data_IF_282713757418
#
_entry.id   IF_282713757418
#
_cell.length_a   1.000
_cell.length_b   1.000
_cell.length_c   1.000
_cell.angle_alpha   90.00
_cell.angle_beta   90.00
_cell.angle_gamma   90.00
#
_symmetry.space_group_name_H-M   'P 1'
#
loop_
_entity.id
_entity.type
_entity.pdbx_description
1 polymer ?
#
# COMPACT_ATOMS: atom_id res chain seq x y z
N UNK A 1 -31.82 9.59 11.73
CA UNK A 1 -30.53 9.81 10.75
C UNK A 1 -29.81 11.09 11.10
N UNK A 2 -30.54 12.29 10.84
CA UNK A 2 -29.49 13.79 11.22
C UNK A 2 -28.98 13.98 12.69
N UNK A 3 -30.06 13.73 13.27
CA UNK A 3 -29.53 13.56 14.83
C UNK A 3 -28.65 13.47 15.73
N UNK A 4 -28.47 12.11 15.33
CA UNK A 4 -27.21 11.40 15.31
C UNK A 4 -25.86 11.42 14.34
N UNK A 5 -26.08 11.89 13.25
CA UNK A 5 -24.61 12.33 12.46
C UNK A 5 -24.13 14.05 13.13
N UNK A 6 -25.76 14.61 13.25
CA UNK A 6 -24.57 16.21 13.78
C UNK A 6 -23.89 16.23 15.39
N UNK A 7 -24.40 14.55 16.36
CA UNK A 7 -23.99 14.35 17.66
C UNK A 7 -22.74 13.57 17.48
N UNK A 8 -22.43 12.98 16.58
CA UNK A 8 -21.18 12.69 15.93
C UNK A 8 -20.25 13.68 15.42
N UNK A 9 -20.62 14.52 14.79
CA UNK A 9 -19.79 15.59 14.30
C UNK A 9 -19.16 16.43 15.25
N UNK A 10 -20.15 16.96 16.10
CA UNK A 10 -19.64 17.76 17.34
C UNK A 10 -18.80 16.68 18.12
N UNK A 11 -18.83 15.45 18.47
CA UNK A 11 -18.38 14.95 19.11
C UNK A 11 -16.69 14.70 18.30
N UNK A 12 -16.63 14.49 16.95
CA UNK A 12 -15.76 13.91 16.76
C UNK A 12 -14.40 15.50 16.89
N UNK A 13 -15.03 16.76 16.64
CA UNK A 13 -14.94 18.10 16.61
C UNK A 13 -13.91 18.27 18.41
N UNK A 14 -14.66 17.45 18.96
CA UNK A 14 -14.42 17.48 20.28
C UNK A 14 -13.24 16.59 20.39
N UNK A 15 -13.32 15.49 19.70
CA UNK A 15 -11.85 14.71 20.11
C UNK A 15 -10.49 15.10 19.53
N UNK A 16 -10.71 15.65 18.25
CA UNK A 16 -9.85 16.27 17.83
C UNK A 16 -8.82 17.49 18.45
N UNK A 17 -9.59 18.59 19.51
CA UNK A 17 -9.21 19.46 20.02
C UNK A 17 -8.17 18.23 21.09
N UNK A 18 -8.89 17.60 21.80
CA UNK A 18 -8.23 16.88 23.24
C UNK A 18 -7.16 15.74 22.85
N UNK A 19 -6.68 15.92 21.47
CA UNK A 19 -5.44 14.85 20.77
C UNK A 19 -4.02 15.47 20.68
N UNK A 20 -2.82 15.18 21.22
CA UNK A 20 -2.90 13.46 22.09
C UNK A 20 -3.01 13.95 23.45
N UNK A 21 -3.73 13.08 23.82
CA UNK A 21 -4.72 12.52 25.55
C UNK A 21 -3.29 13.18 26.42
N UNK A 22 -2.01 12.82 26.48
CA UNK A 22 -1.05 12.71 27.19
C UNK A 22 -0.67 13.64 27.79
N UNK A 23 -0.47 14.88 27.53
CA UNK A 23 -0.32 16.41 27.46
C UNK A 23 -1.58 16.90 28.93
N UNK A 24 -2.06 16.45 28.58
CA UNK A 24 -3.65 16.75 28.54
C UNK A 24 -3.97 16.03 30.20
N UNK A 25 -3.74 15.14 29.92
CA UNK A 25 -3.97 14.07 31.50
C UNK A 25 -2.59 14.18 32.31
N UNK A 26 -1.42 14.43 32.05
CA UNK A 26 -0.54 15.12 32.56
C UNK A 26 -0.94 16.72 33.21
N UNK A 27 -1.24 17.47 32.79
CA UNK A 27 -1.30 18.86 33.20
C UNK A 27 -2.87 19.07 34.54
N UNK A 28 -3.67 17.73 34.28
CA UNK A 28 -4.91 17.61 34.56
C UNK A 28 -4.56 17.01 35.93
N UNK A 29 -3.77 15.51 36.18
CA UNK A 29 -3.50 15.21 37.44
C UNK A 29 -2.34 15.81 38.07
N UNK A 30 -1.68 16.49 37.25
CA UNK A 30 -0.66 17.83 38.46
C UNK A 30 -1.69 18.84 38.82
N UNK A 31 -2.50 19.38 38.22
CA UNK A 31 -3.34 20.77 38.66
C UNK A 31 -4.21 19.53 39.82
N UNK A 32 -4.61 18.54 40.08
CA UNK A 32 -5.95 17.59 40.96
C UNK A 32 -5.34 17.53 42.08
N UNK A 33 -3.85 17.27 42.48
CA UNK A 33 -2.85 17.03 43.01
C UNK A 33 -2.61 18.24 43.65
N UNK A 34 -2.13 19.25 43.18
CA UNK A 34 -2.09 20.86 44.04
C UNK A 34 -3.29 20.84 44.65
N UNK A 35 -4.70 21.46 43.79
CA UNK A 35 -5.54 21.54 44.13
C UNK A 35 -6.37 20.93 45.72
N UNK A 36 -6.26 19.75 45.67
CA UNK A 36 -6.45 18.26 46.91
C UNK A 36 -5.63 18.87 47.67
N UNK A 37 -4.31 19.08 47.79
CA UNK A 37 -2.86 19.61 48.87
C UNK A 37 -3.53 20.61 49.23
N UNK A 38 -3.93 22.15 48.39
CA UNK A 38 -4.30 23.36 48.66
C UNK A 38 -5.88 22.83 49.94
N UNK A 39 -6.95 22.33 49.08
CA UNK A 39 -7.92 21.95 49.53
C UNK A 39 -8.14 21.79 51.18
N UNK A 40 -7.15 20.37 51.77
CA UNK A 40 -7.02 19.53 52.73
C UNK A 40 -6.61 20.77 53.96
N UNK A 41 -5.63 21.95 53.21
CA UNK A 41 -4.84 22.66 53.71
C UNK A 41 -6.47 24.08 54.26
N UNK A 42 -6.81 24.27 53.30
CA UNK A 42 -7.75 25.20 53.98
C UNK A 42 -8.93 24.28 54.69
N UNK A 43 -9.40 22.96 54.54
CA UNK A 43 -10.04 22.30 55.23
C UNK A 43 -9.42 22.02 56.95
N UNK A 44 -8.11 22.47 57.23
CA UNK A 44 -7.82 22.38 58.75
C UNK A 44 -7.32 23.90 59.19
N UNK A 45 -7.32 25.13 58.32
CA UNK A 45 -7.16 26.31 58.79
C UNK A 45 -8.58 26.97 58.89
N UNK A 46 -8.74 27.66 60.21
CA UNK A 46 -9.71 28.39 60.45
C UNK A 46 -10.48 29.47 59.49
N UNK A 47 -11.27 30.04 59.03
CA UNK A 47 -12.19 30.69 57.98
C UNK A 47 -11.42 32.51 58.54
N UNK A 48 -11.86 32.87 59.55
CA UNK A 48 -11.59 33.98 60.15
C UNK A 48 -9.62 34.41 60.00
N UNK A 49 -8.98 33.27 59.35
CA UNK A 49 -7.49 34.04 59.84
C UNK A 49 -7.05 34.07 58.38
N UNK A 50 -5.88 34.93 58.46
CA UNK A 50 -5.28 35.49 57.16
C UNK A 50 -4.46 34.55 56.67
N UNK A 51 -4.08 33.57 57.04
CA UNK A 51 -3.81 31.97 56.60
C UNK A 51 -4.60 31.37 55.17
N UNK A 52 -6.30 31.75 56.08
CA UNK A 52 -7.40 31.23 54.84
C UNK A 52 -7.09 31.67 53.82
N UNK A 53 -6.90 33.54 54.20
CA UNK A 53 -7.05 34.04 52.79
C UNK A 53 -6.03 34.17 51.80
N UNK A 54 -4.68 33.76 52.68
CA UNK A 54 -3.44 33.22 51.31
C UNK A 54 -3.69 32.46 51.08
N UNK A 55 -4.14 30.45 51.40
CA UNK A 55 -4.45 29.26 50.79
C UNK A 55 -5.92 29.78 49.94
N UNK A 56 -6.84 30.53 50.64
CA UNK A 56 -7.90 30.60 49.23
C UNK A 56 -7.35 30.85 47.90
N UNK A 57 -6.72 32.49 47.98
CA UNK A 57 -5.92 33.48 46.81
C UNK A 57 -4.75 32.70 46.04
N UNK A 58 -4.17 31.39 46.61
CA UNK A 58 -3.60 30.44 45.76
C UNK A 58 -4.09 29.30 45.38
N UNK A 59 -5.18 28.92 45.91
CA UNK A 59 -6.18 28.03 45.48
C UNK A 59 -6.92 28.79 43.84
N UNK A 60 -7.73 30.07 43.88
CA UNK A 60 -7.97 30.17 43.02
C UNK A 60 -7.13 30.72 41.57
N UNK A 61 -5.97 31.01 41.95
CA UNK A 61 -4.60 31.08 41.06
C UNK A 61 -4.28 30.00 40.51
N UNK A 62 -4.29 28.68 41.28
CA UNK A 62 -3.73 27.65 40.56
C UNK A 62 -5.11 27.40 39.86
N UNK A 63 -6.20 27.17 39.95
CA UNK A 63 -7.47 26.98 39.54
C UNK A 63 -7.27 27.50 38.06
N UNK A 64 -7.03 28.96 37.94
CA UNK A 64 -7.18 29.96 37.23
C UNK A 64 -6.10 29.58 36.29
N UNK A 65 -4.89 29.27 36.45
CA UNK A 65 -3.85 28.71 36.17
C UNK A 65 -4.38 27.85 35.24
N UNK A 66 -4.49 26.64 35.69
CA UNK A 66 -5.30 25.49 35.13
C UNK A 66 -5.79 25.52 33.90
N UNK A 67 -6.90 26.39 33.64
CA UNK A 67 -7.93 26.59 33.02
C UNK A 67 -7.27 26.95 31.88
N UNK A 68 -6.43 28.01 31.94
CA UNK A 68 -5.97 28.76 31.23
C UNK A 68 -4.99 27.79 30.30
N UNK A 69 -3.99 27.22 31.01
CA UNK A 69 -2.67 26.05 30.21
C UNK A 69 -4.00 25.15 29.74
N UNK A 70 -5.20 24.66 30.16
CA UNK A 70 -5.87 23.38 29.55
C UNK A 70 -6.36 24.46 28.28
N UNK A 71 -6.99 25.46 28.20
CA UNK A 71 -7.20 26.19 27.12
C UNK A 71 -6.12 26.07 25.99
N UNK A 72 -4.87 26.58 26.52
CA UNK A 72 -3.94 26.81 25.44
C UNK A 72 -3.62 25.72 24.70
N UNK A 73 -3.44 24.63 26.09
CA UNK A 73 -2.93 23.49 25.38
C UNK A 73 -4.11 22.74 24.27
N UNK A 74 -5.49 22.54 24.31
CA UNK A 74 -6.18 22.34 23.52
C UNK A 74 -6.26 23.06 22.24
N UNK A 75 -6.20 24.32 22.23
CA UNK A 75 -5.57 25.26 21.25
C UNK A 75 -4.35 24.77 20.14
N UNK A 76 -3.58 24.94 21.02
CA UNK A 76 -2.28 24.10 20.28
C UNK A 76 -2.38 22.67 19.59
N UNK A 77 -2.92 21.87 20.38
CA UNK A 77 -3.50 20.22 19.95
C UNK A 77 -4.15 20.41 18.70
N UNK A 78 -5.35 21.14 18.83
CA UNK A 78 -6.13 21.53 17.56
C UNK A 78 -5.32 22.10 16.31
N UNK A 79 -4.69 22.72 16.86
CA UNK A 79 -3.69 23.74 15.39
C UNK A 79 -2.82 22.40 14.88
N UNK A 80 -1.81 21.82 15.86
CA UNK A 80 -1.49 20.75 15.12
C UNK A 80 -2.18 19.67 14.25
N UNK A 81 -3.58 19.32 15.24
CA UNK A 81 -3.81 18.14 14.33
C UNK A 81 -4.60 18.82 12.94
N UNK A 82 -5.19 19.78 13.15
CA UNK A 82 -5.27 20.26 12.17
C UNK A 82 -4.78 20.42 10.60
N UNK A 83 -3.47 20.99 10.94
CA UNK A 83 -2.40 21.19 10.13
C UNK A 83 -1.62 19.57 9.73
N UNK A 84 -1.35 18.81 10.81
CA UNK A 84 -1.14 17.27 10.32
C UNK A 84 -2.57 16.48 9.53
N UNK A 85 -3.47 16.78 10.05
CA UNK A 85 -4.63 16.70 8.75
C UNK A 85 -4.57 16.86 7.70
N UNK A 86 -4.19 18.15 7.14
CA UNK A 86 -4.24 18.81 5.80
C UNK A 86 -2.79 17.92 5.09
N UNK A 87 -1.51 18.18 6.28
CA UNK A 87 -0.21 17.94 5.81
C UNK A 87 0.03 16.08 5.18
N UNK A 88 -1.08 15.33 6.28
CA UNK A 88 -1.32 13.72 5.62
C UNK A 88 -2.52 13.55 5.45
N UNK A 89 -3.20 14.41 4.48
CA UNK A 89 -4.37 13.79 3.96
C UNK A 89 -4.36 12.88 2.73
N UNK A 90 -3.34 13.36 2.31
CA UNK A 90 -3.06 12.08 0.92
C UNK A 90 -2.89 10.72 1.20
N UNK A 91 -1.92 10.88 2.46
CA UNK A 91 -1.00 9.79 3.21
C UNK A 91 -2.33 9.14 3.59
N UNK A 92 -3.29 9.52 4.87
CA UNK A 92 -4.76 8.63 5.16
C UNK A 92 -5.43 8.44 4.16
N UNK A 93 -5.79 9.30 2.81
CA UNK A 93 -6.70 8.77 1.67
C UNK A 93 -6.32 7.16 1.09
N UNK A 94 -4.76 7.56 0.49
CA UNK A 94 -4.19 5.97 0.23
C UNK A 94 -4.89 5.01 1.11
N UNK A 95 -4.41 5.24 2.48
CA UNK A 95 -4.61 3.89 3.31
C UNK A 95 -6.00 3.24 2.92
N UNK A 96 -7.08 4.35 2.81
CA UNK A 96 -8.36 3.87 3.39
C UNK A 96 -8.90 3.50 2.11
N UNK A 97 -8.47 4.44 0.76
CA UNK A 97 -8.93 3.96 -0.45
C UNK A 97 -8.11 2.59 -0.67
N UNK A 98 -7.33 1.81 -0.35
CA UNK A 98 -6.38 0.78 -0.48
C UNK A 98 -7.15 -0.23 0.55
N UNK A 99 -8.11 -0.02 1.84
CA UNK A 99 -9.03 -0.38 2.31
C UNK A 99 -9.74 -0.55 1.71
N UNK A 100 -10.88 0.41 1.39
CA UNK A 100 -12.08 0.18 0.43
C UNK A 100 -11.84 -0.56 -1.10
N UNK A 101 -11.08 0.05 -1.15
CA UNK A 101 -10.55 -1.56 -2.77
C UNK A 101 -10.29 -2.72 -2.44
N UNK A 102 -9.69 -2.83 -1.56
CA UNK A 102 -9.55 -4.45 -0.85
C UNK A 102 -10.92 -4.86 -0.62
N UNK A 103 -11.75 -4.55 -0.22
CA UNK A 103 -13.16 -4.86 0.26
C UNK A 103 -13.68 -5.22 -1.02
N UNK A 104 -13.24 -4.31 -1.91
CA UNK A 104 -14.41 -4.51 -3.23
C UNK A 104 -14.12 -5.77 -3.73
N UNK A 105 -12.26 -5.64 -4.07
CA UNK A 105 -11.81 -6.69 -4.91
C UNK A 105 -11.90 -8.57 -4.38
N UNK A 106 -11.91 -8.25 -2.90
CA UNK A 106 -12.25 -9.83 -1.99
C UNK A 106 -13.39 -9.66 -2.32
N UNK A 107 -14.55 -8.69 -3.24
CA UNK A 107 -15.94 -9.10 -2.82
C UNK A 107 -16.85 -9.40 -1.86
N UNK A 108 -16.26 -8.66 -0.74
CA UNK A 108 -16.63 -8.60 0.55
C UNK A 108 -17.62 -7.60 1.04
N UNK A 109 -18.05 -6.95 0.46
CA UNK A 109 -18.90 -5.64 0.40
C UNK A 109 -20.94 -6.22 1.01
N UNK A 110 -21.53 -5.93 1.90
CA UNK A 110 -22.85 -6.34 2.02
C UNK A 110 -23.41 -6.74 0.41
N UNK A 111 -23.59 -6.14 -0.27
CA UNK A 111 -24.26 -6.29 -2.17
C UNK A 111 -23.52 -7.43 -2.76
N UNK A 112 -22.10 -7.58 -2.58
CA UNK A 112 -21.44 -8.43 -3.34
C UNK A 112 -21.59 -9.97 -2.80
N UNK A 113 -21.96 -10.10 -1.02
CA UNK A 113 -22.26 -11.16 -0.26
C UNK A 113 -23.53 -11.66 -0.88
N UNK A 114 -24.17 -10.76 -0.74
CA UNK A 114 -25.81 -10.88 -1.36
C UNK A 114 -25.96 -11.70 -2.53
N UNK A 115 -25.28 -10.75 -3.24
CA UNK A 115 -25.19 -11.77 -4.75
C UNK A 115 -24.56 -12.77 -4.64
N UNK A 116 -23.61 -13.26 -4.14
CA UNK A 116 -23.00 -14.64 -4.07
C UNK A 116 -23.14 -15.30 -3.42
N UNK A 117 -24.54 -15.24 -2.41
CA UNK A 117 -25.21 -16.15 -1.89
C UNK A 117 -26.51 -16.39 -3.16
N UNK A 118 -26.93 -15.68 -3.99
CA UNK A 118 -27.29 -15.80 -5.17
C UNK A 118 -27.36 -17.13 -5.78
N UNK A 119 -25.92 -16.63 -5.99
CA UNK A 119 -24.67 -17.71 -6.99
C UNK A 119 -24.71 -18.89 -6.17
N UNK A 120 -25.15 -19.11 -5.14
CA UNK A 120 -24.11 -20.61 -4.30
C UNK A 120 -25.99 -20.55 -4.65
N UNK A 121 -26.86 -20.48 -4.40
CA UNK A 121 -28.47 -21.25 -4.67
C UNK A 121 -28.44 -21.69 -5.94
N UNK A 122 -27.88 -20.81 -6.75
CA UNK A 122 -28.24 -21.33 -8.09
C UNK A 122 -27.24 -22.64 -8.50
N UNK A 123 -25.97 -22.31 -8.41
CA UNK A 123 -25.02 -24.11 -8.65
C UNK A 123 -25.90 -24.84 -7.30
N UNK A 124 -26.10 -24.36 -6.68
CA UNK A 124 -26.65 -25.71 -5.31
C UNK A 124 -27.82 -26.53 -6.03
N UNK A 125 -28.59 -25.32 -7.18
CA UNK A 125 -30.00 -26.00 -7.64
C UNK A 125 -29.62 -26.75 -9.23
N UNK A 126 -28.53 -26.91 -9.20
CA UNK A 126 -28.25 -27.53 -10.49
C UNK A 126 -27.46 -26.70 -11.95
N UNK A 127 -27.21 -25.34 -11.54
CA UNK A 127 -26.76 -23.94 -12.27
C UNK A 127 -25.67 -24.29 -13.18
N UNK A 128 -25.16 -24.33 -13.47
CA UNK A 128 -23.63 -24.14 -14.71
C UNK A 128 -23.16 -23.08 -14.63
N UNK A 129 -22.66 -21.66 -14.01
CA UNK A 129 -22.10 -21.02 -14.35
C UNK A 129 -20.19 -20.86 -13.77
N UNK A 130 -19.76 -20.73 -14.98
CA UNK A 130 -18.03 -20.12 -14.52
C UNK A 130 -18.15 -18.60 -14.18
N UNK A 131 -17.79 -18.07 -12.85
CA UNK A 131 -17.62 -16.67 -13.36
C UNK A 131 -16.73 -16.01 -14.34
N UNK A 132 -16.84 -14.99 -14.80
CA UNK A 132 -16.12 -14.36 -15.68
C UNK A 132 -14.95 -13.74 -15.07
N UNK A 133 -13.51 -14.04 -15.01
CA UNK A 133 -12.32 -13.84 -14.07
C UNK A 133 -12.25 -12.70 -13.80
N UNK A 134 -12.99 -11.62 -14.25
CA UNK A 134 -12.92 -10.37 -13.27
C UNK A 134 -14.12 -10.14 -12.67
N UNK A 135 -14.67 -11.58 -12.40
CA UNK A 135 -16.00 -11.55 -11.31
C UNK A 135 -15.08 -12.61 -9.79
N UNK A 136 -13.81 -13.06 -10.80
CA UNK A 136 -13.74 -13.43 -9.00
C UNK A 136 -12.87 -12.78 -7.68
N UNK A 137 -12.98 -13.27 -6.70
CA UNK A 137 -12.82 -12.65 -5.72
C UNK A 137 -11.14 -13.07 -5.69
N UNK A 138 -10.41 -11.28 -5.80
CA UNK A 138 -8.29 -11.25 -6.12
C UNK A 138 -8.31 -11.90 -4.48
N UNK A 139 -7.11 -12.45 -4.22
CA UNK A 139 -6.42 -12.31 -3.40
C UNK A 139 -5.77 -11.25 -2.54
N UNK A 140 -4.67 -11.23 -1.67
CA UNK A 140 -4.40 -9.71 -1.04
C UNK A 140 -3.26 -9.03 -1.68
N UNK A 141 -2.69 -10.72 -2.45
CA UNK A 141 -1.35 -10.18 -2.76
C UNK A 141 -1.41 -9.56 -4.28
N UNK A 142 -2.70 -10.28 -4.99
CA UNK A 142 -2.71 -9.49 -6.04
C UNK A 142 -3.68 -8.28 -5.93
N UNK A 143 -4.36 -7.65 -5.13
CA UNK A 143 -4.77 -6.89 -5.10
C UNK A 143 -3.95 -5.52 -4.83
N UNK A 144 -3.01 -5.74 -3.50
CA UNK A 144 -1.61 -5.31 -3.63
C UNK A 144 -0.65 -4.88 -4.23
N UNK A 145 -0.23 -5.73 -5.28
CA UNK A 145 0.44 -5.52 -6.82
C UNK A 145 -0.49 -4.59 -7.79
N UNK A 146 -1.61 -4.51 -8.05
CA UNK A 146 -2.60 -3.64 -8.73
C UNK A 146 -2.72 -2.32 -8.45
N UNK A 147 -2.48 -2.20 -7.09
CA UNK A 147 -2.22 -0.63 -6.11
C UNK A 147 -1.26 -0.26 -5.58
N UNK A 148 0.29 -0.69 -6.17
CA UNK A 148 1.43 -0.37 -6.27
C UNK A 148 1.53 0.86 -6.57
N UNK A 149 1.19 1.06 -7.73
CA UNK A 149 1.82 2.47 -8.83
C UNK A 149 0.92 3.56 -8.00
N UNK A 150 -0.35 3.16 -7.70
CA UNK A 150 -1.01 4.68 -6.82
C UNK A 150 -0.80 4.87 -5.39
N UNK A 151 -0.05 4.07 -4.64
CA UNK A 151 0.26 3.75 -3.04
C UNK A 151 1.44 4.66 -2.74
N UNK A 152 2.25 4.03 -3.52
CA UNK A 152 3.54 4.03 -3.29
C UNK A 152 4.26 5.13 -3.19
N UNK A 153 3.78 6.33 -4.34
CA UNK A 153 4.51 7.77 -4.55
C UNK A 153 4.08 8.43 -3.35
N UNK A 154 2.20 8.20 -3.00
CA UNK A 154 2.03 8.76 -1.81
C UNK A 154 2.95 8.45 -0.46
N UNK A 155 3.32 6.91 -0.45
CA UNK A 155 4.24 6.62 0.69
C UNK A 155 5.65 7.13 0.76
N UNK A 156 6.62 6.97 -0.07
CA UNK A 156 7.49 7.54 -0.44
C UNK A 156 7.53 9.21 -0.26
N UNK A 157 6.77 10.19 -0.97
CA UNK A 157 6.35 11.39 -0.36
C UNK A 157 6.20 11.84 0.88
N UNK A 158 5.49 11.01 1.75
CA UNK A 158 4.63 11.25 2.69
C UNK A 158 6.04 10.81 3.86
N UNK A 159 7.24 10.49 3.70
CA UNK A 159 8.46 9.35 4.06
C UNK A 159 9.44 10.85 4.41
N UNK A 160 9.42 11.11 3.11
CA UNK A 160 10.38 11.85 2.87
C UNK A 160 9.95 13.48 3.29
N UNK A 161 8.91 14.06 2.88
CA UNK A 161 8.25 15.34 2.94
C UNK A 161 7.85 15.88 4.07
N UNK A 162 7.12 14.80 4.90
CA UNK A 162 5.86 14.98 5.89
C UNK A 162 6.43 14.04 7.14
N UNK A 163 7.44 13.86 7.35
CA UNK A 163 7.91 12.72 8.65
C UNK A 163 7.43 13.81 9.65
N UNK A 164 7.84 14.91 9.78
CA UNK A 164 7.72 15.56 11.53
C UNK A 164 6.07 15.38 11.79
N UNK A 165 5.11 15.24 11.06
CA UNK A 165 4.11 14.72 11.19
C UNK A 165 3.13 13.28 11.62
N UNK A 166 4.23 11.90 11.64
CA UNK A 166 4.15 10.43 11.73
C UNK A 166 4.73 10.36 12.93
N UNK A 167 4.13 9.17 13.84
CA UNK A 167 4.37 8.53 14.65
C UNK A 167 5.57 7.73 14.66
N UNK A 168 6.39 7.29 15.54
CA UNK A 168 7.62 6.78 14.93
C UNK A 168 7.23 5.20 14.51
N UNK A 169 5.87 4.81 14.78
CA UNK A 169 5.91 3.61 14.31
C UNK A 169 5.36 3.31 12.84
N UNK A 170 4.37 4.71 12.46
CA UNK A 170 4.12 4.68 11.02
C UNK A 170 5.67 4.81 10.17
N UNK A 171 6.43 5.87 10.80
CA UNK A 171 7.49 6.07 9.95
C UNK A 171 8.41 4.50 9.78
N UNK A 172 8.13 3.76 10.89
CA UNK A 172 8.91 2.29 10.50
C UNK A 172 8.27 1.34 9.97
N UNK A 173 6.89 1.37 9.95
CA UNK A 173 6.27 0.78 8.46
C UNK A 173 6.28 1.64 7.30
N UNK A 174 6.24 2.42 6.83
CA UNK A 174 6.73 3.05 5.89
C UNK A 174 7.86 2.95 5.29
N UNK A 175 8.71 2.74 6.12
CA UNK A 175 10.51 1.95 5.47
C UNK A 175 10.47 0.58 5.09
N UNK A 176 9.18 -0.42 6.07
CA UNK A 176 8.88 -1.77 5.52
C UNK A 176 8.82 -1.96 4.70
N UNK A 177 7.77 -1.05 3.78
CA UNK A 177 7.16 -0.78 2.69
C UNK A 177 8.04 -0.15 1.38
N UNK A 178 8.45 1.01 1.42
CA UNK A 178 9.99 1.13 0.46
C UNK A 178 11.04 0.16 0.34
N UNK A 179 10.92 -0.62 1.81
CA UNK A 179 12.69 -1.68 1.71
C UNK A 179 12.11 -2.80 0.41
N UNK A 180 10.08 -3.68 0.85
CA UNK A 180 9.26 -4.64 0.36
C UNK A 180 9.43 -3.94 -1.26
N UNK A 181 9.12 -3.03 -1.49
CA UNK A 181 9.33 -2.11 -2.70
C UNK A 181 10.08 -2.57 -3.32
N UNK A 182 11.42 -2.21 -2.70
CA UNK A 182 12.74 -1.86 -3.93
C UNK A 182 13.03 -3.20 -4.40
N UNK A 183 12.70 -4.52 -3.66
CA UNK A 183 12.50 -5.59 -4.05
C UNK A 183 11.98 -6.15 -4.97
N UNK A 184 10.65 -5.45 -5.35
CA UNK A 184 10.16 -5.06 -6.66
C UNK A 184 10.39 -4.34 -7.52
N UNK A 185 10.99 -3.71 -7.61
CA UNK A 185 11.80 -2.77 -8.50
C UNK A 185 13.04 -3.56 -9.13
N UNK A 186 13.57 -4.34 -7.97
CA UNK A 186 14.56 -5.31 -8.59
C UNK A 186 14.46 -5.93 -9.07
N UNK A 187 13.61 -6.67 -9.53
CA UNK A 187 12.93 -7.98 -10.10
C UNK A 187 12.65 -7.41 -11.38
N UNK A 188 12.13 -6.38 -11.66
CA UNK A 188 11.34 -5.63 -12.84
C UNK A 188 12.93 -5.16 -13.39
N UNK A 189 14.08 -4.84 -12.93
CA UNK A 189 14.73 -4.19 -13.37
C UNK A 189 15.83 -5.05 -14.00
N UNK A 190 15.97 -6.28 -13.27
CA UNK A 190 16.94 -7.47 -13.91
C UNK A 190 15.53 -7.89 -15.00
N UNK A 191 14.73 -8.05 -14.58
CA UNK A 191 13.70 -8.31 -16.44
C UNK A 191 14.08 -7.31 -17.57
N UNK A 192 14.30 -6.26 -17.16
CA UNK A 192 14.93 -4.95 -18.15
C UNK A 192 15.76 -5.40 -18.92
N UNK A 193 16.74 -5.72 -17.61
CA UNK A 193 18.45 -6.25 -18.30
C UNK A 193 18.25 -7.43 -19.00
N UNK A 194 17.29 -8.41 -18.85
CA UNK A 194 17.41 -9.37 -19.94
C UNK A 194 16.52 -9.20 -21.03
N UNK A 195 16.73 -8.11 -21.52
CA UNK A 195 15.85 -7.62 -22.95
C UNK A 195 16.80 -6.76 -24.18
N UNK A 196 16.64 -7.14 -25.13
CA UNK A 196 17.23 -6.39 -26.32
C UNK A 196 17.77 -4.51 -26.10
N UNK A 197 16.55 -4.07 -26.00
CA UNK A 197 16.68 -2.60 -25.25
C UNK A 197 17.68 -2.78 -24.07
N UNK A 198 18.40 -3.71 -23.54
CA UNK A 198 19.85 -3.04 -22.40
C UNK A 198 20.47 -3.58 -23.47
N UNK A 199 21.26 -4.47 -24.65
CA UNK A 199 21.68 -4.41 -25.66
C UNK A 199 22.21 -3.23 -26.45
N UNK A 200 21.10 -3.01 -26.84
CA UNK A 200 21.54 -1.60 -27.45
C UNK A 200 21.67 -0.70 -26.67
N UNK A 201 21.32 -0.28 -25.56
CA UNK A 201 21.54 0.70 -24.85
C UNK A 201 23.24 0.96 -24.38
N UNK A 202 23.91 -0.44 -24.27
CA UNK A 202 25.21 -0.38 -24.31
C UNK A 202 26.24 -0.66 -25.40
N UNK A 203 25.73 -1.11 -26.14
CA UNK A 203 26.74 -1.72 -27.47
C UNK A 203 26.61 -0.37 -28.12
N UNK A 204 25.06 -0.38 -29.12
CA UNK A 204 24.59 0.57 -30.07
C UNK A 204 23.73 2.19 -29.05
N UNK A 205 24.97 2.92 -28.33
CA UNK A 205 24.42 4.19 -28.00
C UNK A 205 24.04 5.13 -28.57
N UNK A 206 22.58 5.87 -28.12
CA UNK A 206 22.61 7.03 -29.58
C UNK A 206 23.01 8.02 -28.95
N UNK A 207 24.53 8.11 -29.73
CA UNK A 207 25.06 9.86 -30.25
C UNK A 207 24.25 11.21 -29.73
N UNK A 208 23.18 10.82 -30.63
CA UNK A 208 23.06 12.11 -30.82
C UNK A 208 21.98 13.14 -29.40
N UNK A 209 22.19 11.86 -28.42
CA UNK A 209 21.55 12.63 -26.84
C UNK A 209 22.12 13.26 -26.12
N UNK A 210 24.03 13.35 -26.82
CA UNK A 210 25.12 14.16 -26.13
C UNK A 210 24.55 15.84 -27.02
N UNK A 211 23.75 16.10 -27.64
CA UNK A 211 23.98 16.83 -28.55
C UNK A 211 22.60 17.89 -28.08
N UNK A 212 22.08 17.41 -27.05
CA UNK A 212 21.13 17.64 -25.87
C UNK A 212 21.73 18.58 -24.43
N UNK A 213 23.65 18.13 -24.51
CA UNK A 213 24.00 18.19 -23.26
C UNK A 213 24.60 18.89 -23.47
N UNK A 214 25.44 18.96 -24.58
CA UNK A 214 26.91 19.33 -24.83
C UNK A 214 26.65 20.28 -26.09
N UNK A 215 27.82 21.37 -25.99
CA UNK A 215 27.43 22.54 -27.51
C UNK A 215 28.26 21.59 -28.53
N UNK A 216 27.97 21.87 -29.97
CA UNK A 216 28.57 21.24 -30.52
C UNK A 216 30.15 21.20 -31.05
N UNK A 217 30.68 22.25 -30.46
CA UNK A 217 32.19 22.45 -30.99
C UNK A 217 32.62 21.31 -29.70
N UNK A 218 32.08 21.07 -28.51
CA UNK A 218 32.19 20.26 -27.48
C UNK A 218 32.22 18.91 -28.25
N UNK A 219 31.27 18.59 -28.70
CA UNK A 219 30.99 17.27 -29.33
C UNK A 219 31.78 16.95 -30.64
N UNK A 220 32.26 17.61 -31.27
CA UNK A 220 33.22 17.48 -32.35
C UNK A 220 34.56 17.35 -31.73
N UNK A 221 35.11 17.52 -30.89
CA UNK A 221 36.14 18.09 -30.43
C UNK A 221 36.34 16.46 -29.28
N UNK A 222 35.54 16.20 -29.21
CA UNK A 222 35.56 14.97 -27.89
C UNK A 222 36.13 13.76 -28.56
N UNK A 223 37.63 12.82 -27.76
CA UNK A 223 37.48 11.48 -28.27
C UNK A 223 36.42 10.58 -28.75
N UNK A 224 36.44 9.61 -29.60
CA UNK A 224 35.26 8.93 -29.57
C UNK A 224 35.24 8.18 -28.65
N UNK A 225 36.07 7.56 -27.95
CA UNK A 225 36.11 6.79 -26.54
C UNK A 225 35.16 7.27 -25.85
N UNK A 226 35.35 8.25 -25.31
CA UNK A 226 34.64 9.51 -24.41
C UNK A 226 33.06 10.07 -24.64
N UNK A 227 32.87 9.80 -26.41
CA UNK A 227 31.54 10.29 -26.71
C UNK A 227 31.39 9.19 -26.36
N UNK A 228 31.42 7.54 -26.88
CA UNK A 228 30.92 6.43 -27.00
C UNK A 228 30.43 6.10 -25.70
N UNK A 229 31.08 6.37 -24.40
CA UNK A 229 30.91 5.92 -23.01
C UNK A 229 29.85 7.31 -22.11
N UNK A 230 30.08 8.08 -22.75
CA UNK A 230 29.12 8.74 -21.83
C UNK A 230 27.85 9.02 -23.12
N UNK A 231 27.45 8.74 -23.79
CA UNK A 231 26.29 8.13 -25.12
C UNK A 231 25.66 7.18 -24.20
N UNK A 232 26.32 5.71 -23.96
CA UNK A 232 26.27 4.65 -23.18
C UNK A 232 25.87 5.16 -21.80
N UNK A 233 26.10 5.93 -21.40
CA UNK A 233 25.85 6.57 -19.75
C UNK A 233 24.23 7.20 -19.78
N UNK A 234 23.90 8.17 -21.26
CA UNK A 234 22.76 8.62 -21.09
C UNK A 234 21.78 7.35 -21.52
N UNK A 235 22.10 6.59 -22.59
CA UNK A 235 21.51 5.41 -23.00
C UNK A 235 20.84 4.69 -21.90
N UNK A 236 21.76 4.55 -20.88
CA UNK A 236 21.36 3.46 -19.58
C UNK A 236 20.03 4.20 -18.77
N UNK A 237 20.87 5.65 -18.83
CA UNK A 237 19.29 7.00 -17.89
C UNK A 237 17.86 6.55 -18.66
N UNK A 238 18.38 6.15 -19.80
CA UNK A 238 16.95 5.98 -20.36
C UNK A 238 16.30 4.70 -20.15
N UNK A 239 17.16 3.69 -19.96
CA UNK A 239 16.77 2.41 -19.15
C UNK A 239 15.93 2.43 -18.06
N UNK A 240 16.44 3.32 -17.24
CA UNK A 240 15.81 3.75 -16.03
C UNK A 240 14.65 4.26 -16.00
N UNK A 241 14.28 5.28 -17.12
CA UNK A 241 13.26 6.27 -17.49
C UNK A 241 12.04 4.75 -17.70
N UNK A 242 12.21 3.93 -18.11
CA UNK A 242 11.70 3.29 -18.46
C UNK A 242 11.13 2.08 -17.32
N UNK A 243 12.16 1.62 -16.84
CA UNK A 243 11.48 1.38 -14.81
C UNK A 243 10.74 2.09 -14.45
N UNK A 244 10.92 3.06 -14.44
CA UNK A 244 9.63 4.07 -13.76
C UNK A 244 8.72 4.12 -14.32
N UNK A 245 8.25 4.64 -15.56
CA UNK A 245 7.35 4.21 -16.48
C UNK A 245 6.55 3.05 -16.18
N UNK A 246 6.94 1.91 -16.10
CA UNK A 246 6.19 0.25 -15.73
C UNK A 246 5.75 0.50 -14.88
N UNK A 247 6.76 0.94 -13.57
CA UNK A 247 6.63 0.94 -11.97
C UNK A 247 4.85 2.24 -11.66
N UNK A 248 4.97 3.44 -12.71
CA UNK A 248 4.31 4.06 -12.56
C UNK A 248 2.73 4.27 -13.10
N UNK A 249 2.49 3.22 -13.80
CA UNK A 249 1.17 2.86 -14.82
C UNK A 249 1.14 1.32 -14.24
N UNK A 250 -0.18 1.57 -13.87
CA UNK A 250 -1.02 0.35 -13.60
C UNK A 250 -1.06 -0.89 -14.78
N UNK A 251 -1.47 0.09 -16.05
CA UNK A 251 -1.60 -1.42 -17.30
C UNK A 251 -0.36 -1.73 -18.01
N UNK A 252 0.82 -0.66 -17.48
CA UNK A 252 2.21 -1.17 -17.97
C UNK A 252 2.49 -2.34 -17.20
N UNK A 253 2.73 -2.07 -16.05
CA UNK A 253 3.17 -3.19 -14.94
C UNK A 253 2.30 -4.24 -15.21
N UNK A 254 1.12 -4.40 -15.10
CA UNK A 254 0.12 -5.81 -15.77
C UNK A 254 0.71 -6.20 -16.73
N UNK A 255 0.56 -5.62 -17.98
CA UNK A 255 0.94 -5.53 -18.98
C UNK A 255 2.62 -6.34 -19.27
N UNK A 256 3.46 -5.96 -18.56
CA UNK A 256 5.19 -6.08 -18.16
C UNK A 256 5.39 -7.15 -17.52
N UNK A 257 4.43 -7.90 -16.84
CA UNK A 257 4.85 -9.12 -15.98
C UNK A 257 3.40 -9.80 -16.02
N UNK A 258 2.99 -9.67 -17.16
CA UNK A 258 1.80 -10.66 -17.29
C UNK A 258 2.21 -12.04 -17.05
N UNK A 259 2.74 -12.69 -17.16
CA UNK A 259 3.09 -13.95 -17.25
C UNK A 259 4.08 -14.44 -15.66
N UNK A 260 3.89 -13.28 -14.97
CA UNK A 260 4.27 -13.78 -13.23
C UNK A 260 2.93 -14.19 -12.85
N UNK A 261 3.15 -15.24 -11.72
CA UNK A 261 2.06 -15.95 -10.91
C UNK A 261 2.10 -14.62 -9.83
N UNK A 262 1.72 -13.47 -9.48
CA UNK A 262 1.50 -12.68 -8.48
C UNK A 262 0.62 -13.01 -7.89
N UNK A 263 0.18 -13.96 -6.92
CA UNK A 263 -1.12 -14.24 -5.95
C UNK A 263 -0.73 -14.98 -5.01
N UNK A 264 -1.40 -15.17 -4.36
CA UNK A 264 -1.28 -16.31 -3.16
C UNK A 264 -0.86 -17.63 -3.48
N UNK A 265 -0.73 -18.35 -4.47
CA UNK A 265 -0.56 -19.58 -5.09
C UNK A 265 1.00 -19.60 -5.83
N UNK A 266 0.96 -18.16 -6.25
CA UNK A 266 2.95 -17.80 -6.46
C UNK A 266 3.29 -17.84 -5.67
N UNK A 267 2.98 -17.03 -4.04
CA UNK A 267 4.47 -17.08 -3.05
C UNK A 267 4.22 -18.50 -2.40
N UNK A 268 3.05 -19.08 -2.10
CA UNK A 268 3.12 -20.69 -1.75
C UNK A 268 4.25 -21.78 -2.65
N UNK A 269 3.83 -21.51 -3.85
CA UNK A 269 4.82 -22.53 -4.50
C UNK A 269 6.28 -21.81 -4.44
N UNK A 270 6.83 -20.32 -4.64
CA UNK A 270 7.92 -20.13 -3.99
C UNK A 270 8.27 -20.49 -2.73
N UNK A 271 7.38 -20.60 -1.78
CA UNK A 271 7.72 -21.10 -0.04
C UNK A 271 8.12 -22.75 -0.25
N UNK A 272 7.61 -23.55 -1.05
CA UNK A 272 8.15 -25.34 -1.46
C UNK A 272 9.27 -25.10 -1.86
N UNK A 273 9.61 -24.04 -2.56
CA UNK A 273 10.67 -24.25 -3.91
C UNK A 273 11.88 -23.80 -2.70
N UNK A 274 12.05 -22.77 -2.12
CA UNK A 274 12.87 -22.34 -0.53
C UNK A 274 12.74 -23.27 0.09
N UNK A 275 11.78 -24.01 0.62
CA UNK A 275 11.92 -25.68 1.27
C UNK A 275 12.81 -26.48 0.84
N UNK A 276 12.79 -27.30 -0.45
CA UNK A 276 13.29 -27.43 -1.53
C UNK A 276 14.84 -26.99 -1.36
N UNK A 277 15.43 -26.14 -1.55
CA UNK A 277 16.75 -25.83 -2.30
C UNK A 277 17.07 -25.69 -0.46
N UNK A 278 16.73 -25.37 0.55
CA UNK A 278 17.20 -25.34 2.26
C UNK A 278 17.69 -26.65 1.91
N UNK A 279 17.11 -27.43 1.56
CA UNK A 279 16.86 -29.36 1.53
C UNK A 279 17.69 -29.84 0.73
N UNK A 280 18.05 -29.10 -0.66
CA UNK A 280 18.92 -29.45 -1.58
C UNK A 280 19.74 -28.70 -1.31
N UNK A 281 20.93 -27.61 -0.97
CA UNK A 281 21.83 -27.23 -0.82
C UNK A 281 22.35 -28.20 -0.05
N UNK A 282 22.22 -29.82 0.31
CA UNK A 282 23.37 -30.79 0.76
C UNK A 282 23.71 -32.02 -0.54
N UNK A 283 22.65 -31.42 -2.03
CA UNK A 283 23.00 -31.92 -3.11
C UNK A 283 22.90 -31.52 -4.54
N UNK A 284 24.17 -31.12 -5.20
CA UNK A 284 24.34 -30.59 -6.12
C UNK A 284 24.01 -29.41 -6.90
N UNK A 285 24.55 -27.95 -6.58
CA UNK A 285 24.31 -27.14 -8.08
C UNK A 285 24.85 -27.95 -9.51
N UNK A 286 23.39 -28.08 -9.85
CA UNK A 286 23.73 -28.25 -11.60
C UNK A 286 24.46 -27.14 -11.72
N UNK A 287 25.56 -27.58 -12.31
CA UNK A 287 26.73 -27.08 -13.20
C UNK A 287 25.97 -26.80 -15.13
N UNK A 288 25.47 -25.30 -14.72
CA UNK A 288 25.35 -24.79 -16.52
C UNK A 288 26.33 -25.05 -17.11
N UNK A 289 25.96 -25.75 -18.02
CA UNK A 289 26.86 -26.72 -19.50
C UNK A 289 27.21 -25.31 -20.00
N UNK A 290 28.26 -24.37 -19.17
CA UNK A 290 28.73 -23.55 -20.31
C UNK A 290 29.37 -23.98 -21.35
N UNK A 291 29.61 -24.90 -21.41
CA UNK A 291 30.39 -25.60 -22.59
C UNK A 291 29.23 -26.00 -23.87
N UNK A 292 28.10 -25.81 -23.73
CA UNK A 292 26.88 -25.38 -24.86
C UNK A 292 26.62 -24.32 -25.44
N UNK A 293 27.11 -22.96 -24.53
CA UNK A 293 27.01 -22.18 -24.91
C UNK A 293 28.36 -21.68 -25.73
N UNK A 294 28.20 -21.59 -27.52
CA UNK A 294 29.54 -20.96 -27.86
C UNK A 294 29.55 -19.95 -27.78
N UNK A 295 30.43 -19.23 -27.13
CA UNK A 295 30.85 -17.56 -26.65
C UNK A 295 31.90 -17.37 -27.60
N UNK A 296 32.20 -17.78 -28.80
CA UNK A 296 32.69 -17.38 -29.71
C UNK A 296 32.27 -16.58 -30.43
N UNK A 297 33.16 -15.07 -30.51
CA UNK A 297 32.77 -13.99 -31.02
C UNK A 297 32.06 -14.37 -32.53
N UNK A 298 30.32 -14.46 -32.41
CA UNK A 298 29.93 -14.34 -33.72
C UNK A 298 30.22 -13.58 -34.83
N UNK A 299 30.48 -13.96 -36.22
CA UNK A 299 31.23 -12.91 -37.22
C UNK A 299 30.82 -11.97 -37.66
N UNK A 300 28.95 -11.86 -37.20
CA UNK A 300 27.87 -11.61 -37.62
C UNK A 300 27.29 -10.63 -36.16
N UNK A 301 26.87 -9.62 -35.82
CA UNK A 301 26.53 -8.80 -35.30
C UNK A 301 24.83 -9.22 -35.08
N UNK A 302 24.33 -9.40 -36.16
CA UNK A 302 22.79 -10.02 -35.99
C UNK A 302 23.01 -11.66 -35.62
N UNK A 303 23.63 -12.46 -35.46
CA UNK A 303 23.64 -13.58 -34.77
C UNK A 303 23.97 -13.79 -33.63
N UNK A 304 24.75 -12.12 -33.30
CA UNK A 304 25.22 -12.07 -31.76
C UNK A 304 23.71 -11.42 -31.03
N UNK A 305 23.14 -10.98 -31.93
CA UNK A 305 21.69 -10.40 -31.15
C UNK A 305 20.85 -11.73 -30.77
N UNK A 306 20.48 -12.00 -31.77
CA UNK A 306 20.01 -13.79 -31.63
C UNK A 306 20.18 -14.30 -31.00
N UNK A 307 21.20 -14.71 -30.42
CA UNK A 307 21.90 -15.38 -29.32
C UNK A 307 21.63 -15.26 -27.93
N UNK A 308 21.71 -14.20 -27.83
CA UNK A 308 21.79 -13.65 -26.49
C UNK A 308 20.05 -13.13 -26.38
N UNK A 309 19.24 -12.63 -27.46
CA UNK A 309 18.06 -12.92 -27.11
C UNK A 309 16.90 -13.91 -26.66
N UNK A 310 18.09 -15.15 -27.42
CA UNK A 310 17.53 -16.58 -27.01
C UNK A 310 18.12 -17.00 -25.09
N UNK A 311 19.10 -16.19 -25.01
CA UNK A 311 19.49 -16.69 -24.05
C UNK A 311 18.69 -15.70 -22.89
N UNK A 312 18.68 -14.74 -23.10
CA UNK A 312 17.73 -13.66 -22.20
C UNK A 312 15.89 -14.45 -22.49
N UNK A 313 15.62 -14.75 -23.51
CA UNK A 313 14.36 -15.65 -22.80
C UNK A 313 14.33 -16.80 -21.47
N UNK A 314 15.24 -17.62 -22.28
CA UNK A 314 15.63 -18.81 -21.54
C UNK A 314 15.97 -18.10 -20.28
N UNK A 315 16.62 -17.72 -19.53
CA UNK A 315 16.58 -16.92 -18.50
C UNK A 315 15.81 -16.76 -17.93
N UNK A 316 14.82 -15.79 -18.21
CA UNK A 316 13.56 -15.49 -17.83
C UNK A 316 12.84 -16.14 -17.54
N UNK A 317 12.63 -17.52 -18.61
CA UNK A 317 11.59 -18.68 -18.34
C UNK A 317 12.39 -19.25 -17.03
N UNK A 318 13.63 -19.42 -16.72
CA UNK A 318 14.33 -19.65 -15.31
C UNK A 318 13.71 -18.97 -14.24
N UNK A 319 14.43 -17.81 -14.08
CA UNK A 319 13.95 -17.00 -12.96
C UNK A 319 12.32 -16.77 -12.79
N UNK A 320 11.28 -16.60 -13.86
CA UNK A 320 9.96 -15.95 -13.59
C UNK A 320 9.67 -16.83 -12.27
N UNK A 321 9.33 -18.27 -12.30
CA UNK A 321 9.24 -18.89 -10.90
C UNK A 321 9.75 -18.15 -10.06
N UNK A 322 10.90 -17.94 -9.57
CA UNK A 322 11.76 -17.60 -8.45
C UNK A 322 10.92 -15.66 -8.42
N UNK A 323 11.13 -15.18 -9.22
CA UNK A 323 10.29 -13.86 -9.08
C UNK A 323 9.03 -14.08 -8.90
N UNK A 324 8.02 -14.67 -9.53
CA UNK A 324 6.93 -14.81 -8.97
C UNK A 324 6.55 -14.48 -7.64
N UNK A 325 7.03 -15.50 -7.02
CA UNK A 325 7.45 -15.84 -5.72
C UNK A 325 7.65 -14.57 -4.81
N UNK A 326 9.21 -14.11 -5.09
CA UNK A 326 9.52 -13.07 -4.53
C UNK A 326 8.61 -11.68 -4.99
N UNK A 327 7.81 -11.26 -5.97
CA UNK A 327 7.42 -10.55 -5.93
C UNK A 327 5.73 -10.52 -5.13
N UNK A 328 5.25 -11.99 -5.07
CA UNK A 328 3.86 -12.21 -4.07
C UNK A 328 4.23 -11.97 -2.57
N UNK A 329 5.66 -12.40 -2.18
CA UNK A 329 6.42 -12.29 -0.67
C UNK A 329 5.64 -10.67 -0.59
N UNK A 330 6.64 -9.89 -1.20
CA UNK A 330 6.87 -8.45 -1.19
C UNK A 330 5.23 -7.71 -0.72
N UNK A 331 4.45 -8.04 -1.60
CA UNK A 331 2.63 -7.69 -1.76
C UNK A 331 2.77 -7.93 -0.55
N UNK A 332 2.39 -9.13 -0.17
CA UNK A 332 1.67 -9.54 1.12
C UNK A 332 2.53 -9.05 2.67
N UNK A 333 4.43 -8.73 2.42
CA UNK A 333 4.95 -7.83 3.65
C UNK A 333 4.15 -6.07 3.68
N UNK A 334 3.68 -5.98 2.11
CA UNK A 334 3.54 -4.27 2.23
C UNK A 334 1.93 -4.22 2.47
N UNK A 335 1.16 -5.36 2.33
CA UNK A 335 0.01 -5.28 2.65
C UNK A 335 -0.11 -5.15 4.30
N UNK A 336 0.35 -6.56 4.64
CA UNK A 336 0.77 -6.59 6.08
C UNK A 336 1.48 -5.41 7.17
N UNK A 337 2.08 -4.96 6.72
CA UNK A 337 2.17 -3.56 6.96
C UNK A 337 1.51 -2.39 7.07
N UNK A 338 0.74 -1.96 5.84
CA UNK A 338 -0.35 -1.36 5.50
C UNK A 338 -1.55 -1.60 6.27
N UNK A 339 -1.74 -2.90 7.18
CA UNK A 339 -2.42 -3.55 7.93
C UNK A 339 -2.35 -2.73 9.93
N UNK A 340 -0.96 -2.69 9.28
CA UNK A 340 -0.07 -1.80 11.34
C UNK A 340 -0.52 -0.20 11.01
N UNK A 341 -0.59 -0.03 9.68
CA UNK A 341 -0.67 1.59 9.58
C UNK A 341 -2.25 1.98 9.60
N UNK A 342 -3.21 0.88 9.44
CA UNK A 342 -4.36 1.04 9.53
C UNK A 342 -5.12 1.00 10.91
N UNK A 343 -4.40 0.32 11.56
CA UNK A 343 -4.70 0.23 13.43
C UNK A 343 -3.70 1.33 13.67
N UNK A 344 -2.98 2.13 13.54
CA UNK A 344 -2.03 3.62 13.61
C UNK A 344 -3.72 4.23 13.13
N UNK A 345 -4.01 4.83 12.01
CA UNK A 345 -4.82 5.90 11.30
C UNK A 345 -6.33 5.41 12.45
N UNK A 346 -6.33 4.35 12.78
CA UNK A 346 -7.63 3.94 13.71
C UNK A 346 -7.75 4.46 15.04
N UNK A 347 -6.78 5.13 15.61
CA UNK A 347 -6.62 5.87 16.59
C UNK A 347 -7.25 7.66 16.14
N UNK A 348 -7.14 7.57 14.98
CA UNK A 348 -7.44 9.09 14.02
C UNK A 348 -8.42 9.27 14.30
N UNK A 349 -9.15 10.45 14.42
CA UNK A 349 -10.81 11.35 14.67
C UNK A 349 -11.47 10.30 12.99
N UNK A 350 -11.19 11.13 11.75
CA UNK A 350 -12.38 11.08 10.98
C UNK A 350 -11.91 9.91 10.13
N UNK A 351 -10.74 9.64 9.93
CA UNK A 351 -9.77 8.25 8.98
C UNK A 351 -10.14 7.08 9.76
N UNK A 352 -9.78 7.20 11.10
CA UNK A 352 -10.10 6.35 11.84
C UNK A 352 -12.01 5.68 12.52
N UNK A 353 -12.78 6.71 12.03
CA UNK A 353 -13.81 6.27 11.72
C UNK A 353 -14.30 5.82 10.37
N UNK A 354 -14.19 6.16 9.28
CA UNK A 354 -13.83 5.76 8.09
C UNK A 354 -13.03 4.45 7.75
N UNK A 355 -12.01 3.96 7.98
CA UNK A 355 -11.45 2.43 8.21
C UNK A 355 -11.91 1.46 8.99
N UNK A 356 -12.72 1.77 10.33
CA UNK A 356 -13.61 0.96 11.09
C UNK A 356 -15.15 0.75 10.01
N UNK A 357 -15.35 1.26 9.05
CA UNK A 357 -16.24 1.31 8.28
C UNK A 357 -16.26 0.42 7.31
N UNK A 358 -15.01 0.29 6.96
CA UNK A 358 -14.96 -1.03 5.71
C UNK A 358 -13.87 -1.79 6.10
N UNK A 359 -13.94 -1.91 7.60
CA UNK A 359 -13.19 -3.18 7.98
C UNK A 359 -14.32 -4.08 8.53
N UNK A 360 -15.34 -3.06 8.78
CA UNK A 360 -16.46 -3.88 9.03
C UNK A 360 -17.55 -4.22 8.21
N UNK A 361 -17.11 -4.10 6.98
CA UNK A 361 -18.12 -4.74 5.76
C UNK A 361 -18.68 -5.79 5.30
N UNK A 362 -17.22 -7.24 5.95
CA UNK A 362 -16.89 -8.49 5.37
C UNK A 362 -17.96 -9.07 6.81
N UNK A 363 -18.84 -8.10 7.70
CA UNK A 363 -19.43 -8.79 8.86
C UNK A 363 -20.73 -7.71 8.72
N UNK A 364 -21.01 -7.08 7.90
CA UNK A 364 -21.91 -6.26 8.21
C UNK A 364 -23.41 -7.47 7.88
N UNK A 365 -24.43 -7.47 8.48
CA UNK A 365 -25.50 -8.16 8.05
C UNK A 365 -25.93 -7.84 6.53
N UNK A 366 -26.29 -8.90 5.50
CA UNK A 366 -27.09 -8.72 4.32
C UNK A 366 -28.50 -8.98 4.20
N UNK A 367 -29.03 -8.45 5.61
CA UNK A 367 -30.53 -7.79 5.33
C UNK A 367 -31.07 -6.23 5.60
N UNK A 368 -30.27 -4.98 5.12
CA UNK A 368 -30.52 -4.09 4.50
C UNK A 368 -31.05 -4.14 3.06
N UNK A 369 -31.60 -3.02 3.03
CA UNK A 369 -32.48 -2.44 2.09
C UNK A 369 -31.40 -3.18 0.61
N UNK A 370 -30.26 -2.50 0.47
CA UNK A 370 -29.70 -2.42 -1.17
C UNK A 370 -28.86 -3.75 -1.11
N UNK A 371 -28.68 -4.79 0.17
CA UNK A 371 -27.91 -6.29 0.31
C UNK A 371 -28.91 -6.82 -0.70
N UNK A 372 -30.35 -6.52 -0.21
CA UNK A 372 -32.14 -7.46 -0.21
C UNK A 372 -32.41 -7.65 -1.84
N UNK A 373 -32.26 -5.85 -2.48
CA UNK A 373 -32.28 -5.49 -3.67
C UNK A 373 -31.70 -6.19 -4.58
N UNK A 374 -30.10 -6.23 -4.16
CA UNK A 374 -29.05 -7.08 -5.09
C UNK A 374 -29.58 -8.41 -4.88
N UNK A 375 -29.87 -9.45 -3.93
CA UNK A 375 -30.06 -10.86 -4.05
C UNK A 375 -30.78 -11.00 -4.77
N UNK A 376 -32.31 -10.20 -4.79
CA UNK A 376 -33.49 -10.61 -5.21
C UNK A 376 -33.32 -10.44 -7.07
N UNK A 377 -32.61 -8.96 -7.43
CA UNK A 377 -32.32 -9.11 -8.81
C UNK A 377 -31.29 -10.19 -8.97
N UNK A 378 -30.22 -10.61 -8.79
CA UNK A 378 -29.09 -11.55 -9.10
C UNK A 378 -30.02 -12.77 -9.10
N UNK A 379 -30.94 -13.29 -8.11
CA UNK A 379 -31.53 -14.38 -8.04
C UNK A 379 -32.26 -14.47 -9.05
N UNK A 380 -33.14 -13.65 -9.56
CA UNK A 380 -34.41 -13.39 -10.65
C UNK A 380 -33.50 -13.89 -12.01
N UNK A 381 -31.89 -13.22 -12.11
CA UNK A 381 -31.22 -13.35 -13.17
C UNK A 381 -30.43 -14.94 -13.54
N UNK A 382 -30.14 -15.54 -12.05
CA UNK A 382 -30.12 -16.94 -12.36
C UNK A 382 -31.33 -17.33 -12.83
N UNK A 383 -32.61 -17.60 -11.87
CA UNK A 383 -33.55 -18.65 -12.40
C UNK A 383 -33.98 -18.84 -13.44
N UNK A 384 -34.00 -17.14 -14.37
CA UNK A 384 -34.41 -17.47 -15.65
C UNK A 384 -33.20 -18.23 -16.25
N UNK A 385 -32.11 -17.99 -16.13
CA UNK A 385 -30.62 -18.83 -16.57
C UNK A 385 -30.79 -20.56 -16.11
N UNK A 386 -31.01 -21.00 -15.20
CA UNK A 386 -31.44 -22.17 -14.89
C UNK A 386 -32.59 -23.02 -15.66
N UNK A 387 -33.65 -22.09 -15.34
CA UNK A 387 -35.12 -22.61 -16.37
C UNK A 387 -34.81 -22.60 -17.64
N UNK A 388 -33.84 -21.78 -18.51
CA UNK A 388 -33.34 -22.12 -20.11
C UNK A 388 -32.62 -23.24 -19.83
N UNK A 389 -31.64 -23.83 -18.93
CA UNK A 389 -30.42 -24.45 -19.26
C UNK A 389 -30.85 -25.92 -18.92
N UNK A 390 -32.19 -25.94 -17.91
CA UNK A 390 -33.20 -27.02 -18.06
C UNK A 390 -34.07 -27.60 -19.04
N UNK A 391 -34.86 -26.53 -19.59
CA UNK A 391 -35.01 -26.54 -20.98
C UNK A 391 -34.41 -26.71 -22.24
N UNK A 392 -32.90 -26.99 -22.18
CA UNK A 392 -32.28 -27.24 -23.22
C UNK A 392 -31.57 -28.68 -23.01
N UNK A 393 -31.42 -28.94 -21.44
CA UNK A 393 -31.49 -30.26 -21.35
C UNK A 393 -32.39 -30.97 -21.54
N UNK A 394 -33.60 -30.76 -21.30
CA UNK A 394 -35.03 -31.66 -21.79
C UNK A 394 -35.03 -32.15 -23.26
N UNK A 395 -34.26 -31.09 -23.66
CA UNK A 395 -34.59 -31.27 -25.62
C UNK A 395 -33.54 -32.07 -26.18
N UNK A 396 -32.47 -32.40 -24.95
CA UNK A 396 -31.50 -33.55 -25.64
C UNK A 396 -32.46 -34.91 -25.42
#
# INVERSE_FOLDING_TARGET
>A
MRMKYRIQEKLKFLAFAFYPKTTLIACTVLSAIIIAVLGIVMATVPHESNWYNIVFALTTGVVGSFIVSVVVELTGNYKHNRLAWYELQDYYSAVLNYESHKQIMMRQTPHQRAEQKAHEEYIAAGGMEELDEDDKPKDIIQIMWEQLPEIIPVFSQTLNDKKEFLSDAEIEELKIILSDYHGIQLVIRERILMSPMTYDALNHPDEDNLKSIYPSDVIKNMPDWIRRYLSSKESQKACKIYEEAILSDPFLLSQFMKDYDISQSGFENYQNDLDKLEEEELRELEEIDYDELDFSKPEDEEISRAQNEKFDIQMELEQRRWGSGHLSRCCKNISESIEVLEKSIRKKPYYGMMIKLYNNSAREPIDDIMSTMSYESEKKRLDKKLAKQKAFENRK
#
